data_IF_176221729922
#
_entry.id   IF_176221729922
#
_cell.length_a   1.000
_cell.length_b   1.000
_cell.length_c   1.000
_cell.angle_alpha   90.00
_cell.angle_beta   90.00
_cell.angle_gamma   90.00
#
_symmetry.space_group_name_H-M   'P 1'
#
loop_
_entity.id
_entity.type
_entity.pdbx_description
1 polymer ?
#
# COMPACT_ATOMS: atom_id res chain seq x y z
N UNK A 1 -12.01 7.13 7.74
CA UNK A 1 -11.84 7.97 7.69
C UNK A 1 -11.04 8.56 6.75
N UNK A 2 -11.30 9.44 5.81
CA UNK A 2 -10.33 9.93 4.74
C UNK A 2 -8.64 10.49 5.44
N UNK A 3 -8.77 10.10 6.99
CA UNK A 3 -7.59 10.52 7.12
C UNK A 3 -6.49 9.18 7.69
N UNK A 4 -7.78 7.95 7.76
CA UNK A 4 -6.28 6.53 7.43
C UNK A 4 -5.68 6.40 6.21
N UNK A 5 -6.43 6.85 4.98
CA UNK A 5 -6.06 6.67 4.39
C UNK A 5 -4.77 7.54 3.72
N UNK A 6 -4.52 8.46 3.96
CA UNK A 6 -3.44 9.47 3.42
C UNK A 6 -2.39 8.67 4.81
N UNK A 7 -2.38 8.18 5.28
CA UNK A 7 -1.50 7.30 6.35
C UNK A 7 -1.25 6.40 5.74
N UNK A 8 -1.87 5.63 5.02
CA UNK A 8 -1.81 3.97 4.23
C UNK A 8 -1.30 4.74 2.92
N UNK A 9 -1.20 5.71 2.32
CA UNK A 9 -0.74 6.09 1.14
C UNK A 9 1.07 6.48 1.69
N UNK A 10 1.12 7.18 2.77
CA UNK A 10 2.56 7.69 2.80
C UNK A 10 3.04 6.40 3.25
N UNK A 11 2.74 5.63 4.10
CA UNK A 11 3.47 4.00 3.86
C UNK A 11 3.81 3.45 2.46
N UNK A 12 2.58 3.29 1.72
CA UNK A 12 2.99 3.16 0.16
C UNK A 12 4.35 4.03 -0.06
N UNK A 13 4.31 4.98 -0.32
CA UNK A 13 5.22 5.81 -1.00
C UNK A 13 6.54 5.88 -0.47
N UNK A 14 6.33 5.39 0.90
CA UNK A 14 7.74 5.06 1.23
C UNK A 14 8.29 3.60 1.56
N UNK A 15 7.47 2.19 0.60
CA UNK A 15 7.90 0.95 0.62
C UNK A 15 7.77 0.45 1.48
N UNK A 16 7.01 0.93 2.57
CA UNK A 16 6.51 0.33 4.05
C UNK A 16 5.17 -0.58 3.61
N UNK A 17 5.27 -1.70 2.67
CA UNK A 17 4.08 -2.94 2.45
C UNK A 17 3.64 -3.83 4.15
N UNK A 18 4.49 -3.64 4.94
CA UNK A 18 3.95 -4.55 5.85
C UNK A 18 3.04 -3.53 6.85
N UNK A 19 3.38 -2.53 7.00
CA UNK A 19 2.75 -1.68 7.77
C UNK A 19 1.77 -0.96 7.21
N UNK A 20 1.50 -0.91 5.90
CA UNK A 20 0.25 -0.26 5.09
C UNK A 20 -0.60 -1.72 5.23
N UNK A 21 -0.06 -3.00 4.87
CA UNK A 21 -1.39 -4.15 5.06
C UNK A 21 -1.65 -4.03 6.43
N UNK A 22 -1.04 -3.72 7.56
CA UNK A 22 -1.13 -3.76 8.78
C UNK A 22 -2.51 -2.67 9.19
N UNK A 23 -2.28 -1.52 8.67
CA UNK A 23 -3.22 -0.59 8.95
C UNK A 23 -4.79 -0.78 7.83
N UNK A 24 -4.30 -1.31 6.56
CA UNK A 24 -5.62 -1.73 5.93
C UNK A 24 -6.55 -2.45 6.82
N UNK A 25 -5.66 -3.81 7.19
CA UNK A 25 -6.37 -4.68 8.27
C UNK A 25 -7.14 -4.09 9.25
N UNK A 26 -6.50 -2.99 9.95
CA UNK A 26 -7.06 -2.18 11.62
C UNK A 26 -8.23 -1.69 10.67
N UNK A 27 -8.11 -0.88 9.49
CA UNK A 27 -9.44 0.33 9.07
C UNK A 27 -10.41 -1.03 8.46
N UNK A 28 -10.23 -1.74 7.80
CA UNK A 28 -11.20 -2.65 7.38
C UNK A 28 -11.62 -3.86 7.88
N UNK A 29 -11.22 -3.90 9.24
CA UNK A 29 -11.84 -4.80 10.23
C UNK A 29 -11.25 -6.37 9.94
N UNK A 30 -11.54 -7.37 10.44
CA UNK A 30 -10.70 -8.52 9.98
C UNK A 30 -11.69 -9.30 9.17
N UNK A 31 -10.27 -8.73 7.31
CA UNK A 31 -10.79 -9.41 6.24
C UNK A 31 -9.77 -10.55 6.38
N UNK A 32 -9.85 -11.39 5.29
CA UNK A 32 -8.93 -12.56 5.06
C UNK A 32 -7.40 -11.25 4.74
N UNK A 33 -6.36 -12.33 4.82
CA UNK A 33 -5.08 -11.49 4.62
C UNK A 33 -4.91 -11.61 3.15
N UNK A 34 -5.42 -12.37 2.27
CA UNK A 34 -5.88 -11.98 0.77
C UNK A 34 -6.34 -10.92 0.16
N UNK A 35 -7.99 -10.95 0.79
CA UNK A 35 -8.74 -9.95 0.51
C UNK A 35 -7.48 -8.26 1.22
N UNK A 36 -7.08 -8.27 1.96
CA UNK A 36 -6.31 -6.89 2.48
C UNK A 36 -5.15 -6.98 1.63
N UNK A 37 -4.68 -8.00 0.60
CA UNK A 37 -3.44 -8.11 -0.40
C UNK A 37 -3.84 -7.42 -1.58
N UNK A 38 -5.14 -7.71 -2.24
CA UNK A 38 -5.72 -7.45 -3.09
C UNK A 38 -6.22 -5.56 -2.65
N UNK A 39 -6.58 -4.69 -1.63
CA UNK A 39 -6.66 -3.58 -1.52
C UNK A 39 -5.60 -3.08 -1.32
N UNK A 40 -4.43 -3.89 -0.93
CA UNK A 40 -3.05 -2.91 -0.93
C UNK A 40 -2.12 -2.69 -2.15
N UNK A 41 -2.93 -3.83 -3.26
CA UNK A 41 -2.24 -3.85 -4.79
C UNK A 41 -3.42 -2.77 -5.69
N UNK A 42 -4.38 -2.49 -5.25
CA UNK A 42 -5.00 -1.57 -6.11
C UNK A 42 -4.89 -0.25 -5.73
N UNK A 43 -4.81 -0.01 -4.15
CA UNK A 43 -4.36 1.69 -3.59
C UNK A 43 -3.33 1.98 -4.18
N UNK A 44 -1.85 0.81 -3.96
CA UNK A 44 -0.88 0.97 -5.04
C UNK A 44 -0.86 1.58 -6.39
N UNK A 45 -1.64 0.68 -7.14
CA UNK A 45 -1.60 0.67 -8.45
C UNK A 45 -2.37 2.31 -8.95
N UNK A 46 -3.22 2.44 -7.89
CA UNK A 46 -4.11 3.73 -8.18
C UNK A 46 -3.30 4.51 -7.75
N UNK A 47 -2.26 4.83 -7.03
CA UNK A 47 -1.05 5.81 -6.48
C UNK A 47 -0.18 5.99 -7.33
N UNK A 48 -0.09 5.12 -8.24
CA UNK A 48 0.96 4.85 -9.33
C UNK A 48 0.45 5.54 -10.84
N UNK A 49 -0.79 5.34 -10.65
CA UNK A 49 -1.04 6.51 -11.82
C UNK A 49 -1.51 7.85 -11.42
N UNK A 50 -1.83 8.25 -10.57
CA UNK A 50 -2.53 9.90 -9.93
C UNK A 50 -1.35 10.27 -10.07
N UNK A 51 -0.47 9.53 -8.29
CA UNK A 51 0.97 10.73 -7.88
C UNK A 51 2.19 9.71 -7.73
N UNK A 52 2.50 9.56 -9.57
CA UNK A 52 3.62 8.62 -9.48
C UNK A 52 4.91 9.39 -9.08
N UNK A 53 5.32 10.77 -8.64
CA UNK A 53 6.10 11.62 -8.20
C UNK A 53 6.30 11.42 -6.63
N UNK A 54 5.60 11.00 -6.22
CA UNK A 54 5.97 11.24 -4.89
C UNK A 54 5.97 9.69 -3.68
N UNK A 55 6.48 8.63 -4.80
CA UNK A 55 6.82 8.05 -4.53
C UNK A 55 8.72 7.86 -4.60
N UNK A 56 9.23 7.47 -2.99
CA UNK A 56 10.59 8.03 -2.47
C UNK A 56 11.90 6.91 -3.31
N UNK A 57 11.60 6.02 -4.06
CA UNK A 57 12.13 5.07 -4.48
C UNK A 57 11.91 4.33 -6.00
N UNK A 58 12.81 4.48 -6.55
CA UNK A 58 13.11 4.06 -7.64
C UNK A 58 12.31 2.80 -8.43
N UNK A 59 11.75 3.23 -9.15
CA UNK A 59 10.97 1.44 -9.81
C UNK A 59 12.01 0.19 -9.83
N UNK A 60 12.88 -0.14 -9.99
CA UNK A 60 13.67 -1.05 -10.19
C UNK A 60 13.99 -2.21 -9.24
N UNK A 61 13.07 -1.65 -7.72
CA UNK A 61 13.12 -3.09 -6.65
C UNK A 61 11.77 -2.91 -6.07
N UNK A 62 10.88 -2.53 -6.27
CA UNK A 62 9.34 -2.53 -6.01
C UNK A 62 9.02 -3.63 -6.19
N UNK A 63 8.61 -4.26 -4.99
CA UNK A 63 7.62 -5.53 -5.06
C UNK A 63 8.86 -6.83 -5.11
N UNK A 64 10.06 -6.68 -5.11
CA UNK A 64 11.21 -7.49 -5.00
C UNK A 64 11.77 -8.15 -3.63
N UNK A 65 10.14 -9.45 -3.88
CA UNK A 65 10.65 -9.96 -2.27
C UNK A 65 9.57 -9.98 -1.47
N UNK A 66 8.25 -9.53 -1.85
CA UNK A 66 6.95 -9.38 -1.95
C UNK A 66 5.55 -10.57 -2.37
N UNK A 67 6.25 -10.54 -4.00
CA UNK A 67 5.80 -11.23 -4.71
C UNK A 67 6.33 -12.87 -5.50
N UNK A 68 7.60 -12.75 -4.88
CA UNK A 68 8.26 -14.45 -5.05
C UNK A 68 7.97 -15.65 -4.03
#
# INVERSE_FOLDING_TARGET
MPEDWDRIDALIFSEHLIQALRAIRDQCGPIPLPDAIDVLNERFVHLRDTRPDEFTVSLDGYGDGFYS
#
